data_IF_566236088502
#
_entry.id   IF_566236088502
#
_cell.length_a   1.000
_cell.length_b   1.000
_cell.length_c   1.000
_cell.angle_alpha   90.00
_cell.angle_beta   90.00
_cell.angle_gamma   90.00
#
_symmetry.space_group_name_H-M   'P 1'
#
loop_
_entity.id
_entity.type
_entity.pdbx_description
1 polymer ?
#
# COMPACT_ATOMS: atom_id res chain seq x y z
N UNK A 1 -15.35 -7.17 1.10
CA UNK A 1 -13.86 -7.20 0.91
C UNK A 1 -13.19 -5.58 0.58
N UNK A 2 -13.39 -5.71 -0.90
CA UNK A 2 -12.75 -4.18 -1.57
C UNK A 2 -13.11 -2.96 -1.10
N UNK A 3 -14.71 -2.67 -0.89
CA UNK A 3 -14.76 -1.53 0.31
C UNK A 3 -13.91 -1.17 2.07
N UNK A 4 -13.77 -2.37 2.19
CA UNK A 4 -13.08 -2.48 3.57
C UNK A 4 -11.56 -2.07 3.71
N UNK A 5 -11.30 -3.18 2.44
CA UNK A 5 -9.71 -2.48 2.17
C UNK A 5 -9.49 -1.59 1.65
N UNK A 6 -10.27 -0.30 0.75
CA UNK A 6 -10.30 0.44 0.42
C UNK A 6 -10.65 1.72 1.42
N UNK A 7 -11.33 1.44 2.33
CA UNK A 7 -10.88 2.40 3.45
C UNK A 7 -9.72 2.35 4.58
N UNK A 8 -9.48 0.89 4.72
CA UNK A 8 -8.29 1.15 5.55
C UNK A 8 -6.82 1.76 4.64
N UNK A 9 -6.90 1.65 3.31
CA UNK A 9 -6.27 2.61 2.51
C UNK A 9 -6.03 4.02 2.56
N UNK A 10 -7.84 4.61 2.72
CA UNK A 10 -8.11 6.14 2.84
C UNK A 10 -7.60 6.32 4.35
N UNK A 11 -7.79 5.72 4.85
CA UNK A 11 -7.00 5.85 6.34
C UNK A 11 -5.66 6.36 6.66
N UNK A 12 -4.85 5.46 6.06
CA UNK A 12 -3.76 5.30 6.19
C UNK A 12 -3.16 6.72 5.29
N UNK A 13 -4.07 6.67 3.98
CA UNK A 13 -3.59 8.02 3.57
C UNK A 13 -3.79 9.62 3.96
N UNK A 14 -4.72 9.46 5.48
CA UNK A 14 -5.29 10.39 6.14
C UNK A 14 -4.07 10.72 7.09
N UNK A 15 -3.78 9.52 7.83
CA UNK A 15 -3.53 9.25 9.00
C UNK A 15 -1.74 8.95 9.20
N UNK A 16 -1.04 8.75 8.20
CA UNK A 16 0.16 8.87 7.64
C UNK A 16 0.35 7.41 7.96
N UNK A 17 -0.23 6.97 8.74
CA UNK A 17 0.26 5.11 9.89
C UNK A 17 0.49 4.26 8.42
N UNK A 18 1.48 3.80 8.98
CA UNK A 18 1.98 2.97 7.79
C UNK A 18 0.94 1.25 7.68
N UNK A 19 0.00 0.92 7.17
CA UNK A 19 -1.29 -0.47 6.75
C UNK A 19 -0.63 -1.90 7.10
N UNK A 20 0.71 -1.90 6.76
CA UNK A 20 1.20 -3.20 6.75
C UNK A 20 1.92 -3.64 5.31
N UNK A 21 3.20 -4.01 5.60
CA UNK A 21 3.60 -4.41 4.02
C UNK A 21 2.57 -5.64 3.68
N UNK A 22 1.64 -6.75 4.77
CA UNK A 22 1.66 -7.93 4.12
C UNK A 22 -0.09 -7.52 3.99
N UNK A 23 -0.83 -6.44 4.56
CA UNK A 23 -2.03 -5.91 3.75
C UNK A 23 -1.94 -5.52 2.44
N UNK A 24 -0.69 -4.52 2.19
CA UNK A 24 -0.35 -4.14 0.93
C UNK A 24 0.06 -5.10 -0.06
N UNK A 25 0.49 -6.25 0.07
CA UNK A 25 0.60 -7.13 -0.81
C UNK A 25 -0.55 -7.79 -1.51
N UNK A 26 -1.23 -8.13 -0.29
CA UNK A 26 -2.73 -8.67 -0.09
C UNK A 26 -3.65 -7.64 -1.08
N UNK A 27 -3.71 -6.77 -1.26
CA UNK A 27 -4.39 -5.50 -1.70
C UNK A 27 -3.87 -5.11 -3.10
N UNK A 28 -2.42 -5.47 -3.60
CA UNK A 28 -1.89 -5.42 -4.67
C UNK A 28 -1.58 -6.86 -5.70
N UNK A 29 -2.06 -7.93 -5.36
CA UNK A 29 -2.20 -9.00 -6.28
C UNK A 29 -3.32 -9.21 -5.90
N UNK A 30 -4.61 -8.58 -5.48
CA UNK A 30 -6.29 -9.00 -5.72
C UNK A 30 -7.12 -7.82 -6.50
N UNK A 31 -6.37 -6.62 -6.69
CA UNK A 31 -7.34 -5.42 -6.94
C UNK A 31 -6.56 -4.61 -7.83
N UNK A 32 -6.53 -4.33 -9.38
CA UNK A 32 -5.67 -3.28 -10.02
C UNK A 32 -5.97 -1.61 -9.57
N UNK A 33 -7.39 -1.88 -9.13
CA UNK A 33 -8.06 -0.12 -8.60
C UNK A 33 -6.99 0.16 -7.85
N UNK A 34 -7.11 -0.68 -6.36
CA UNK A 34 -6.37 -1.08 -4.77
C UNK A 34 -4.67 -0.38 -5.35
N UNK A 35 -4.08 -0.94 -6.25
CA UNK A 35 -2.52 -0.90 -6.72
C UNK A 35 -2.24 -0.12 -7.04
N UNK A 36 -3.16 1.40 -7.65
CA UNK A 36 -3.39 2.70 -7.98
C UNK A 36 -3.22 3.51 -6.91
N UNK A 37 -4.16 3.16 -5.79
CA UNK A 37 -4.00 3.65 -4.15
C UNK A 37 -2.43 3.65 -3.74
N UNK A 38 -2.41 2.31 -3.74
CA UNK A 38 -1.06 1.92 -2.76
C UNK A 38 0.04 2.46 -3.56
N UNK A 39 0.59 2.72 -4.87
CA UNK A 39 1.44 3.26 -5.75
C UNK A 39 1.70 5.38 -5.15
N UNK A 40 0.05 5.39 -5.07
CA UNK A 40 0.24 6.99 -4.89
C UNK A 40 0.61 7.08 -3.02
N UNK A 41 -0.26 5.85 -2.26
CA UNK A 41 0.51 6.47 -1.18
C UNK A 41 2.05 5.84 -0.47
N UNK A 42 2.61 4.82 -1.24
CA UNK A 42 4.42 4.54 -1.06
C UNK A 42 5.26 5.96 -2.07
N UNK A 43 4.42 6.66 -2.70
CA UNK A 43 4.97 8.54 -3.06
C UNK A 43 5.45 9.08 -2.08
N UNK A 44 3.65 9.22 -1.76
CA UNK A 44 3.62 10.18 -0.51
C UNK A 44 4.54 9.69 1.04
N UNK A 45 4.62 8.35 0.96
CA UNK A 45 5.14 8.01 2.51
C UNK A 45 6.25 7.17 2.03
N UNK A 46 7.36 7.66 1.68
CA UNK A 46 8.65 7.30 1.53
C UNK A 46 9.51 6.51 2.45
N UNK A 47 8.99 6.92 3.56
CA UNK A 47 9.46 6.21 5.19
C UNK A 47 9.53 5.61 5.65
N UNK A 48 8.06 4.47 5.14
CA UNK A 48 7.66 3.46 5.46
C UNK A 48 8.60 2.33 4.69
N UNK A 49 9.07 2.66 4.14
CA UNK A 49 10.54 1.85 3.23
C UNK A 49 9.51 0.50 2.48
N UNK A 50 8.94 0.84 1.76
CA UNK A 50 8.37 0.05 1.07
C UNK A 50 8.20 0.23 -0.50
N UNK A 51 9.10 -0.53 -1.30
CA UNK A 51 9.15 0.01 -2.86
C UNK A 51 8.21 -0.75 -3.90
N UNK A 52 8.23 -0.57 -5.11
CA UNK A 52 7.74 -1.10 -6.09
C UNK A 52 8.99 -1.26 -6.88
N UNK A 53 9.64 -2.56 -7.17
CA UNK A 53 10.62 -2.85 -7.92
C UNK A 53 10.10 -4.05 -8.74
N UNK A 54 10.62 -4.02 -9.77
CA UNK A 54 10.07 -5.00 -11.34
C UNK A 54 8.58 -5.38 -11.14
N UNK A 55 7.66 -3.95 -10.94
CA UNK A 55 6.43 -4.49 -10.85
C UNK A 55 5.95 -4.86 -9.35
N UNK A 56 6.36 -5.71 -8.74
CA UNK A 56 6.13 -6.03 -7.09
C UNK A 56 6.65 -5.04 -5.95
N UNK A 57 6.04 -5.80 -4.88
CA UNK A 57 5.85 -4.81 -3.91
C UNK A 57 6.90 -5.57 -2.73
N UNK A 58 8.39 -4.63 -2.61
CA UNK A 58 9.57 -4.82 -1.55
C UNK A 58 9.61 -4.16 -0.28
N UNK A 59 9.65 -5.23 1.13
CA UNK A 59 10.19 -4.28 2.04
C UNK A 59 11.39 -4.26 1.91
N UNK A 60 11.89 -2.75 2.16
CA UNK A 60 13.33 -2.07 2.28
C UNK A 60 13.70 -2.22 3.68
N UNK A 61 12.91 -2.08 4.57
CA UNK A 61 13.61 -1.96 6.07
C UNK A 61 13.78 -3.76 6.75
N UNK A 62 13.96 -4.74 5.50
CA UNK A 62 13.99 -5.81 6.32
C UNK A 62 15.58 -6.57 5.58
#
# INVERSE_FOLDING_TARGET
MRPVRREKLNRAANSGENPGFEFLQECWNDDPALVIVIKKLLAKFPQWGIAIVDGVLVDWNR
#
